data_IF_858740775672
#
_entry.id   IF_858740775672
#
_cell.length_a   1.000
_cell.length_b   1.000
_cell.length_c   1.000
_cell.angle_alpha   90.00
_cell.angle_beta   90.00
_cell.angle_gamma   90.00
#
_symmetry.space_group_name_H-M   'P 1'
#
loop_
_entity.id
_entity.type
_entity.pdbx_description
1 polymer ?
#
# COMPACT_ATOMS: atom_id res chain seq x y z
N UNK A 1 10.08 17.10 22.17
CA UNK A 1 9.94 18.00 23.35
C UNK A 1 9.97 17.12 24.98
N UNK A 2 9.65 15.75 24.86
CA UNK A 2 10.73 15.08 25.84
C UNK A 2 12.69 15.37 25.19
N UNK A 3 13.49 16.06 25.86
CA UNK A 3 14.77 15.53 25.61
C UNK A 3 15.36 15.20 26.76
N UNK A 4 16.66 14.80 27.11
CA UNK A 4 17.30 14.37 28.23
C UNK A 4 17.81 15.43 29.03
N UNK A 5 17.28 17.03 28.17
CA UNK A 5 17.48 17.94 29.72
C UNK A 5 16.16 17.94 30.32
N UNK A 6 14.76 17.07 29.83
CA UNK A 6 13.32 17.13 31.09
C UNK A 6 13.37 15.84 31.83
N UNK A 7 14.74 15.27 31.80
CA UNK A 7 14.84 14.37 33.03
C UNK A 7 14.76 15.08 34.69
N UNK A 8 14.45 14.34 35.25
CA UNK A 8 13.59 14.51 36.76
C UNK A 8 15.35 15.21 37.62
N UNK A 9 16.59 14.95 37.19
CA UNK A 9 17.67 15.12 37.38
C UNK A 9 17.74 17.08 37.10
N UNK A 10 17.75 16.86 35.96
CA UNK A 10 17.83 18.24 34.85
C UNK A 10 16.53 19.56 35.40
N UNK A 11 15.52 18.71 35.46
CA UNK A 11 14.26 19.84 36.28
C UNK A 11 14.69 20.29 37.16
N UNK A 12 15.34 19.22 38.33
CA UNK A 12 15.72 19.78 39.86
C UNK A 12 16.50 20.38 40.07
N UNK A 13 17.94 20.32 39.54
CA UNK A 13 18.81 21.87 38.99
C UNK A 13 18.67 22.85 38.59
N UNK A 14 17.74 22.76 37.67
CA UNK A 14 17.14 24.15 37.26
C UNK A 14 16.27 24.72 38.07
N UNK A 15 15.61 23.99 39.06
CA UNK A 15 14.87 24.19 40.61
C UNK A 15 15.89 24.80 41.27
N UNK A 16 16.99 24.42 41.86
CA UNK A 16 17.83 24.41 42.46
C UNK A 16 18.53 25.62 42.53
N UNK A 17 18.85 25.99 40.89
CA UNK A 17 19.51 27.09 40.61
C UNK A 17 18.52 28.68 40.78
N UNK A 18 16.95 28.44 40.78
CA UNK A 18 16.73 29.42 41.42
C UNK A 18 16.46 29.49 42.76
N UNK A 19 16.65 28.82 43.58
CA UNK A 19 16.84 28.94 45.17
C UNK A 19 17.87 29.93 44.92
N UNK A 20 17.80 30.71 46.55
CA UNK A 20 18.89 31.68 46.67
C UNK A 20 20.14 31.03 46.94
N UNK A 21 21.59 31.84 46.84
CA UNK A 21 22.90 31.18 47.35
C UNK A 21 23.03 31.14 48.28
N UNK A 22 22.04 31.62 49.29
CA UNK A 22 22.55 31.34 50.88
C UNK A 22 21.78 30.72 51.24
N UNK A 23 20.99 29.58 51.14
CA UNK A 23 20.09 28.25 51.33
C UNK A 23 21.27 27.38 51.15
N UNK A 24 21.03 25.96 51.75
CA UNK A 24 21.63 24.79 51.15
C UNK A 24 20.90 23.78 50.42
N UNK A 25 21.84 23.59 49.45
CA UNK A 25 20.99 23.05 48.17
C UNK A 25 21.66 21.72 48.27
N UNK A 26 22.41 20.92 49.06
CA UNK A 26 23.15 19.98 48.98
C UNK A 26 22.02 18.86 48.90
N UNK A 27 22.00 17.40 48.27
CA UNK A 27 21.41 16.24 48.19
C UNK A 27 21.02 15.69 50.39
N UNK A 28 20.35 15.75 50.86
CA UNK A 28 19.42 15.04 51.77
C UNK A 28 19.31 16.32 52.60
N UNK A 29 19.02 17.73 51.94
CA UNK A 29 18.76 18.83 52.92
C UNK A 29 17.76 18.93 52.52
N UNK A 30 16.84 19.67 53.10
CA UNK A 30 14.82 19.63 53.01
C UNK A 30 14.94 20.83 51.75
N UNK A 31 15.45 21.47 51.57
CA UNK A 31 15.11 21.64 49.36
C UNK A 31 15.81 21.02 48.93
N UNK A 32 16.56 20.84 48.50
CA UNK A 32 16.68 19.12 47.83
C UNK A 32 15.54 17.98 48.03
N UNK A 33 15.83 17.73 49.56
CA UNK A 33 14.83 16.75 48.95
C UNK A 33 13.01 16.99 48.97
N UNK A 34 12.84 18.52 49.15
CA UNK A 34 11.18 18.92 48.54
C UNK A 34 11.04 19.35 47.63
N UNK A 35 12.25 19.84 46.75
CA UNK A 35 11.69 19.92 45.42
C UNK A 35 12.04 18.26 44.30
N UNK A 36 12.58 17.46 45.07
CA UNK A 36 12.87 16.20 44.41
C UNK A 36 11.16 15.43 43.39
N UNK A 37 10.26 15.02 44.83
CA UNK A 37 9.17 14.74 44.58
C UNK A 37 8.93 15.57 43.12
N UNK A 38 8.63 17.04 43.34
CA UNK A 38 8.01 17.84 42.17
C UNK A 38 8.90 17.52 40.69
N UNK A 39 10.20 17.60 40.96
CA UNK A 39 10.46 17.15 40.00
C UNK A 39 10.21 16.06 39.06
N UNK A 40 10.16 15.07 40.10
CA UNK A 40 9.77 13.47 38.96
C UNK A 40 8.14 13.86 38.83
N UNK A 41 7.27 14.39 39.00
CA UNK A 41 5.92 14.51 38.56
C UNK A 41 6.44 15.33 37.71
N UNK A 42 6.97 16.52 37.37
CA UNK A 42 6.93 17.41 36.16
C UNK A 42 7.57 16.58 35.04
N UNK A 43 8.30 15.55 35.57
CA UNK A 43 9.44 14.70 34.38
C UNK A 43 8.38 14.04 33.81
N UNK A 44 7.33 13.07 34.61
CA UNK A 44 5.83 12.89 34.02
C UNK A 44 4.96 13.53 33.27
N UNK A 45 5.06 14.44 33.84
CA UNK A 45 3.96 15.77 32.78
C UNK A 45 4.51 16.24 31.23
N UNK A 46 6.06 16.51 31.46
CA UNK A 46 6.72 16.23 29.82
C UNK A 46 7.03 15.19 29.13
N UNK A 47 7.02 13.91 29.44
CA UNK A 47 6.35 13.20 29.38
C UNK A 47 5.13 12.50 28.43
N UNK A 48 4.24 13.12 29.48
CA UNK A 48 2.72 13.27 28.88
C UNK A 48 2.49 13.92 27.80
N UNK A 49 3.40 15.27 27.27
CA UNK A 49 3.14 16.40 26.95
C UNK A 49 3.91 16.39 25.35
N UNK A 50 4.90 15.61 25.57
CA UNK A 50 5.12 14.72 24.10
C UNK A 50 4.39 13.68 23.78
N UNK A 51 3.75 12.53 24.59
CA UNK A 51 2.58 12.06 23.96
C UNK A 51 1.85 12.43 23.63
N UNK A 52 1.13 13.59 23.85
CA UNK A 52 -0.22 14.38 23.45
C UNK A 52 0.40 14.94 22.19
N UNK A 53 1.74 15.80 21.55
CA UNK A 53 2.30 16.39 20.47
C UNK A 53 2.43 15.13 19.34
N UNK A 54 2.76 14.01 19.71
CA UNK A 54 2.84 12.58 19.25
C UNK A 54 1.57 12.23 18.36
N UNK A 55 0.76 12.39 18.83
CA UNK A 55 -0.88 12.04 19.05
C UNK A 55 -1.56 13.04 17.81
N UNK A 56 -1.42 14.56 18.24
CA UNK A 56 -1.74 15.42 17.42
C UNK A 56 -1.09 15.66 16.09
N UNK A 57 -0.06 15.32 15.90
CA UNK A 57 0.63 15.15 14.80
C UNK A 57 0.18 14.43 13.47
N UNK A 58 0.02 14.47 12.50
CA UNK A 58 -0.39 13.94 10.84
C UNK A 58 1.20 12.91 10.72
N UNK A 59 2.63 13.53 11.29
CA UNK A 59 3.43 13.06 10.94
C UNK A 59 3.50 11.55 11.90
N UNK A 60 2.96 11.95 12.90
CA UNK A 60 3.06 10.78 14.18
C UNK A 60 2.12 10.25 14.55
N UNK A 61 0.97 10.58 14.47
CA UNK A 61 -0.19 9.74 14.88
C UNK A 61 -0.52 8.52 14.26
N UNK A 62 -1.19 7.64 15.26
CA UNK A 62 -1.30 6.22 14.89
C UNK A 62 -2.67 5.96 15.04
N UNK A 63 -3.29 4.94 14.60
CA UNK A 63 -4.48 4.17 14.27
C UNK A 63 -5.51 5.41 14.53
N UNK A 64 -6.36 5.18 15.92
CA UNK A 64 -7.73 6.48 15.93
C UNK A 64 -7.25 7.61 16.50
N UNK A 65 -6.40 8.00 16.40
CA UNK A 65 -5.44 9.66 16.92
C UNK A 65 -5.47 9.88 15.13
N UNK A 66 -4.87 8.99 14.67
CA UNK A 66 -4.42 9.81 13.14
C UNK A 66 -5.35 9.71 12.35
N UNK A 67 -6.31 8.85 12.63
CA UNK A 67 -8.07 9.14 12.15
C UNK A 67 -8.84 11.03 12.11
N UNK A 68 -8.90 10.77 13.71
CA UNK A 68 -9.25 12.19 14.38
C UNK A 68 -8.50 13.03 13.49
N UNK A 69 -7.62 12.83 12.69
CA UNK A 69 -6.98 13.95 11.81
C UNK A 69 -7.59 13.92 10.08
N UNK A 70 -7.42 12.81 9.71
CA UNK A 70 -7.48 12.27 8.44
C UNK A 70 -9.16 12.27 8.16
N UNK A 71 -10.08 11.96 8.85
CA UNK A 71 -11.64 12.25 9.14
C UNK A 71 -12.16 13.06 7.94
N UNK A 72 -11.88 14.12 9.26
CA UNK A 72 -12.24 15.91 8.90
C UNK A 72 -12.09 16.38 7.55
N UNK A 73 -11.02 15.52 6.75
CA UNK A 73 -10.68 16.12 5.30
C UNK A 73 -11.19 15.21 4.11
N UNK A 74 -11.99 14.26 4.51
CA UNK A 74 -12.51 13.20 3.82
C UNK A 74 -11.51 11.54 3.71
N UNK A 75 -10.33 11.71 4.66
CA UNK A 75 -10.13 9.98 4.48
C UNK A 75 -10.13 9.56 5.71
N UNK A 76 -10.65 8.53 4.91
CA UNK A 76 -11.08 7.64 5.85
C UNK A 76 -10.35 6.22 5.44
N UNK A 77 -9.68 5.69 6.70
CA UNK A 77 -9.16 4.08 6.64
C UNK A 77 -9.72 3.20 5.65
N UNK A 78 -9.47 3.12 4.95
CA UNK A 78 -9.70 1.26 4.02
C UNK A 78 -9.73 -0.22 4.85
N UNK A 79 -11.34 -0.13 5.29
CA UNK A 79 -11.07 -1.48 6.33
C UNK A 79 -10.62 -2.64 5.47
N UNK A 80 -10.42 -4.05 5.88
CA UNK A 80 -9.67 -5.32 5.22
C UNK A 80 -10.98 -6.05 5.00
N UNK A 81 -10.83 -6.81 3.84
CA UNK A 81 -12.06 -7.53 3.83
C UNK A 81 -11.46 -9.38 3.78
N UNK A 82 -12.62 -10.02 4.16
CA UNK A 82 -12.76 -11.02 4.01
C UNK A 82 -12.56 -12.58 2.96
N UNK A 83 -12.08 -12.88 2.93
CA UNK A 83 -11.76 -13.64 1.87
C UNK A 83 -12.42 -14.77 1.29
N UNK A 84 -13.36 -14.42 0.03
CA UNK A 84 -14.14 -16.16 0.21
C UNK A 84 -14.05 -16.70 -1.32
N UNK A 85 -14.54 -17.83 -1.01
CA UNK A 85 -14.88 -18.01 -2.55
C UNK A 85 -15.97 -19.61 -2.51
N UNK A 86 -16.62 -20.23 -3.25
CA UNK A 86 -17.34 -21.18 -3.35
C UNK A 86 -16.36 -22.80 -2.57
N UNK A 87 -16.86 -23.55 -1.89
CA UNK A 87 -16.40 -24.65 -1.68
C UNK A 87 -17.11 -25.89 -2.38
N UNK A 88 -16.24 -26.85 -2.98
CA UNK A 88 -16.59 -28.00 -3.32
C UNK A 88 -16.78 -29.12 -2.14
N UNK A 89 -18.30 -29.69 -2.06
CA UNK A 89 -18.18 -31.14 -0.33
C UNK A 89 -18.83 -32.08 -1.51
N UNK A 90 -18.09 -32.70 -1.20
CA UNK A 90 -18.90 -34.45 -1.56
C UNK A 90 -19.02 -35.59 -0.38
N UNK A 91 -20.18 -35.89 -0.28
CA UNK A 91 -21.05 -36.35 0.54
C UNK A 91 -22.64 -36.17 0.31
N UNK A 92 -22.97 -37.18 1.43
CA UNK A 92 -24.77 -36.59 1.52
C UNK A 92 -24.49 -36.56 2.99
N UNK A 93 -24.49 -34.29 3.13
CA UNK A 93 -24.96 -34.14 3.93
C UNK A 93 -25.92 -32.92 4.08
N UNK A 94 -25.54 -32.42 5.43
CA UNK A 94 -26.99 -31.06 5.57
C UNK A 94 -25.41 -30.27 6.28
N UNK A 95 -24.93 -29.11 5.60
CA UNK A 95 -23.76 -28.26 6.14
C UNK A 95 -25.02 -26.62 6.61
N UNK A 96 -24.27 -26.92 7.46
CA UNK A 96 -25.29 -25.37 8.66
C UNK A 96 -23.96 -24.49 8.07
N UNK A 97 -24.85 -22.92 8.45
CA UNK A 97 -24.17 -21.70 8.40
C UNK A 97 -23.30 -21.77 9.91
N UNK A 98 -22.40 -21.26 9.60
CA UNK A 98 -21.13 -21.32 10.98
C UNK A 98 -20.38 -22.55 10.75
N UNK A 99 -21.11 -23.62 10.18
CA UNK A 99 -20.24 -24.77 10.20
C UNK A 99 -18.39 -24.40 9.42
N UNK A 100 -17.25 -25.04 10.22
CA UNK A 100 -16.08 -24.60 9.49
C UNK A 100 -15.27 -25.15 9.18
N UNK A 101 -14.68 -25.20 7.67
CA UNK A 101 -13.57 -25.49 7.02
C UNK A 101 -12.44 -25.06 7.01
N UNK A 102 -11.06 -26.31 6.97
CA UNK A 102 -9.90 -25.04 7.10
C UNK A 102 -8.63 -26.07 5.63
N UNK A 103 -7.64 -25.17 6.27
CA UNK A 103 -6.24 -25.60 5.21
C UNK A 103 -5.43 -26.18 5.99
N UNK A 104 -4.53 -27.31 5.67
CA UNK A 104 -3.79 -28.04 6.66
C UNK A 104 -3.15 -26.92 7.49
N UNK A 105 -2.54 -25.56 7.07
CA UNK A 105 -2.28 -24.59 8.36
C UNK A 105 -2.69 -23.94 8.69
N UNK A 106 -4.07 -24.20 9.19
CA UNK A 106 -4.67 -24.03 10.30
C UNK A 106 -5.37 -22.89 9.88
N UNK A 107 -5.63 -22.48 8.64
CA UNK A 107 -6.55 -20.97 8.15
C UNK A 107 -7.86 -21.72 8.18
N UNK A 108 -9.06 -20.74 8.82
CA UNK A 108 -10.43 -21.37 8.95
C UNK A 108 -11.07 -20.36 8.55
N UNK A 109 -12.52 -21.12 7.51
CA UNK A 109 -13.14 -20.27 7.03
C UNK A 109 -14.52 -21.25 7.49
N UNK A 110 -15.93 -20.32 7.49
CA UNK A 110 -16.94 -20.44 7.81
C UNK A 110 -17.87 -20.80 6.36
N UNK A 111 -19.21 -21.50 6.95
CA UNK A 111 -19.88 -22.06 5.70
C UNK A 111 -20.91 -20.94 5.89
N UNK A 112 -21.26 -19.83 4.97
CA UNK A 112 -21.84 -18.61 4.91
C UNK A 112 -23.72 -19.31 5.11
N UNK A 113 -24.52 -20.41 4.85
CA UNK A 113 -25.73 -20.56 4.49
C UNK A 113 -25.21 -21.52 4.59
N UNK A 114 -26.71 -22.14 5.19
CA UNK A 114 -27.22 -24.03 5.03
C UNK A 114 -27.32 -23.96 3.80
N UNK A 115 -27.17 -25.55 3.48
CA UNK A 115 -26.80 -26.11 1.93
C UNK A 115 -27.09 -27.66 2.37
N UNK A 116 -28.27 -28.72 1.40
CA UNK A 116 -28.18 -30.08 1.51
C UNK A 116 -27.48 -30.07 0.59
N UNK A 117 -26.38 -31.31 0.65
CA UNK A 117 -25.37 -31.93 -0.82
C UNK A 117 -25.64 -33.23 -0.48
N UNK A 118 -26.06 -33.68 -2.02
CA UNK A 118 -26.53 -35.29 -2.56
C UNK A 118 -25.66 -35.88 -3.38
N UNK A 119 -24.53 -36.14 -2.97
CA UNK A 119 -23.34 -36.29 -3.78
C UNK A 119 -22.44 -35.41 -3.69
N UNK A 120 -22.74 -34.82 -4.75
CA UNK A 120 -21.74 -33.23 -4.30
C UNK A 120 -22.51 -32.18 -4.60
N UNK A 121 -22.00 -30.64 -4.16
CA UNK A 121 -22.37 -29.43 -4.21
C UNK A 121 -21.56 -28.41 -3.78
N UNK A 122 -21.71 -27.33 -3.97
CA UNK A 122 -21.20 -26.35 -3.68
C UNK A 122 -21.90 -25.42 -2.72
N UNK A 123 -21.02 -25.16 -1.42
CA UNK A 123 -21.35 -24.08 -0.82
C UNK A 123 -20.40 -22.90 -0.74
N UNK A 124 -20.97 -21.46 -0.34
CA UNK A 124 -20.06 -19.99 -0.38
C UNK A 124 -19.46 -20.75 1.03
N UNK A 125 -18.23 -20.22 1.04
CA UNK A 125 -17.53 -19.75 2.20
C UNK A 125 -16.95 -18.78 2.31
N UNK A 126 -16.44 -18.28 3.68
CA UNK A 126 -15.63 -16.83 4.11
C UNK A 126 -14.73 -17.00 5.19
N UNK A 127 -14.08 -16.28 4.99
CA UNK A 127 -12.37 -16.59 6.05
C UNK A 127 -13.26 -16.14 7.38
N UNK A 128 -12.59 -16.58 8.53
CA UNK A 128 -12.98 -16.27 9.80
C UNK A 128 -12.19 -14.85 10.29
N UNK A 129 -11.15 -14.50 9.88
CA UNK A 129 -10.01 -13.32 9.73
C UNK A 129 -10.03 -12.59 8.86
N UNK A 130 -10.13 -11.25 9.34
CA UNK A 130 -9.58 -10.52 7.66
C UNK A 130 -8.18 -10.52 7.07
N UNK A 131 -8.09 -10.33 6.57
CA UNK A 131 -6.73 -10.10 6.11
C UNK A 131 -6.29 -10.93 5.30
N UNK A 132 -5.01 -10.69 4.32
CA UNK A 132 -4.51 -11.47 2.92
C UNK A 132 -4.14 -12.30 2.95
N UNK A 133 -3.67 -12.74 4.82
CA UNK A 133 -3.31 -14.04 4.52
C UNK A 133 -3.96 -15.49 4.65
N UNK A 134 -5.69 -14.70 4.54
CA UNK A 134 -6.48 -16.26 4.06
C UNK A 134 -6.96 -15.99 2.33
N UNK A 135 -6.09 -15.86 1.83
CA UNK A 135 -6.46 -15.64 0.30
C UNK A 135 -5.11 -17.19 0.46
N UNK A 136 -5.81 -18.80 -0.46
CA UNK A 136 -5.38 -19.24 -0.76
C UNK A 136 -5.65 -20.33 -1.80
N UNK A 137 -4.62 -20.74 -2.17
CA UNK A 137 -4.60 -21.64 -3.55
C UNK A 137 -5.98 -22.11 -4.45
N UNK A 138 -5.98 -22.62 -5.25
CA UNK A 138 -7.32 -23.61 -5.57
C UNK A 138 -7.00 -25.04 -4.85
N UNK A 139 -7.59 -25.82 -4.15
CA UNK A 139 -7.31 -27.30 -3.58
C UNK A 139 -7.06 -26.97 -2.21
N UNK A 140 -6.60 -25.65 -1.82
CA UNK A 140 -5.83 -25.48 -0.12
C UNK A 140 -6.91 -26.35 1.02
N UNK A 141 -8.26 -25.89 1.15
CA UNK A 141 -8.91 -25.96 2.14
C UNK A 141 -8.92 -27.87 1.95
N UNK A 142 -9.13 -28.63 2.86
CA UNK A 142 -9.00 -30.01 2.75
C UNK A 142 -9.82 -30.52 4.13
N UNK A 143 -10.18 -29.64 4.97
CA UNK A 143 -9.86 -30.27 6.21
C UNK A 143 -11.30 -29.87 6.68
N UNK A 144 -11.42 -30.44 7.71
CA UNK A 144 -12.89 -30.05 8.70
C UNK A 144 -12.01 -30.09 10.35
N UNK A 145 -11.80 -28.85 10.90
CA UNK A 145 -11.82 -29.21 12.39
C UNK A 145 -12.47 -29.84 12.95
N UNK A 146 -13.94 -29.83 12.89
CA UNK A 146 -15.03 -30.96 13.40
C UNK A 146 -15.72 -31.49 12.20
N UNK A 147 -16.06 -32.63 12.45
CA UNK A 147 -16.46 -33.60 11.54
C UNK A 147 -18.05 -33.02 11.49
N UNK A 148 -17.89 -32.96 9.97
CA UNK A 148 -19.78 -32.89 9.62
C UNK A 148 -20.58 -34.22 8.94
N UNK A 149 -21.24 -34.44 9.47
CA UNK A 149 -21.94 -36.02 9.21
C UNK A 149 -22.22 -36.26 8.03
N UNK A 150 -22.25 -37.09 7.45
CA UNK A 150 -22.27 -37.23 5.89
C UNK A 150 -21.09 -36.52 4.50
N UNK A 151 -20.41 -35.95 5.13
CA UNK A 151 -19.23 -35.25 4.29
C UNK A 151 -17.61 -36.34 4.05
N UNK A 152 -17.79 -36.26 3.16
CA UNK A 152 -16.94 -37.42 2.53
C UNK A 152 -15.59 -36.61 2.38
N UNK A 153 -15.67 -35.88 1.62
CA UNK A 153 -14.08 -34.30 1.11
C UNK A 153 -15.11 -32.95 1.00
N UNK A 154 -13.99 -32.37 1.29
CA UNK A 154 -14.20 -30.87 0.56
C UNK A 154 -12.57 -30.30 -0.13
N UNK A 155 -13.09 -29.31 -1.02
CA UNK A 155 -12.19 -28.82 -1.80
C UNK A 155 -12.61 -27.43 -2.08
N UNK A 156 -11.82 -26.26 -1.95
CA UNK A 156 -12.05 -25.12 -3.00
C UNK A 156 -11.30 -25.44 -4.25
N UNK A 157 -12.27 -25.49 -5.48
CA UNK A 157 -11.83 -25.34 -7.02
C UNK A 157 -11.09 -24.50 -7.69
N UNK A 158 -11.33 -23.02 -7.00
CA UNK A 158 -11.40 -22.26 -7.23
C UNK A 158 -10.13 -21.05 -6.30
N UNK A 159 -9.39 -20.63 -6.25
CA UNK A 159 -8.33 -19.60 -5.48
C UNK A 159 -9.21 -18.95 -4.64
N UNK A 160 -9.02 -19.09 -3.11
CA UNK A 160 -10.15 -18.15 -2.16
C UNK A 160 -8.80 -16.60 -2.62
N UNK A 161 -10.02 -15.74 -2.58
CA UNK A 161 -9.69 -14.34 -3.08
C UNK A 161 -10.31 -13.23 -2.21
N UNK A 162 -9.93 -12.37 -2.30
CA UNK A 162 -10.85 -10.94 -1.75
C UNK A 162 -10.34 -10.59 -0.31
N UNK A 163 -9.47 -11.36 0.13
CA UNK A 163 -8.46 -11.35 1.53
C UNK A 163 -7.93 -9.76 1.53
N UNK A 164 -8.22 -8.81 2.51
CA UNK A 164 -7.47 -7.78 1.88
C UNK A 164 -6.81 -7.06 3.80
N UNK A 165 -5.62 -6.93 4.22
CA UNK A 165 -5.68 -6.30 5.35
C UNK A 165 -6.27 -4.93 5.14
N UNK A 166 -6.64 -4.52 6.95
CA UNK A 166 -6.82 -3.08 7.23
C UNK A 166 -5.43 -2.21 6.20
N UNK A 167 -5.72 -1.04 6.08
CA UNK A 167 -5.16 -0.06 6.14
C UNK A 167 -4.01 0.19 6.81
N UNK A 168 -2.67 -0.02 6.94
CA UNK A 168 -1.79 0.43 7.69
C UNK A 168 -1.74 2.35 7.67
N UNK A 169 -1.26 2.74 8.95
CA UNK A 169 -0.64 3.84 9.08
C UNK A 169 -0.30 4.83 8.18
N UNK A 170 0.81 4.87 7.42
CA UNK A 170 1.78 4.53 6.45
C UNK A 170 1.16 5.03 5.23
N UNK A 171 -0.16 4.07 4.78
CA UNK A 171 -0.57 3.90 3.69
C UNK A 171 -1.46 5.06 3.93
N UNK A 172 -2.38 5.16 5.12
CA UNK A 172 -3.19 6.14 5.51
C UNK A 172 -2.77 7.58 5.74
N UNK A 173 -1.60 7.96 6.39
CA UNK A 173 -1.26 8.72 6.01
C UNK A 173 -0.33 9.86 4.73
N UNK A 174 -0.06 8.56 3.77
CA UNK A 174 0.14 9.29 2.79
C UNK A 174 -0.72 10.15 1.85
N UNK A 175 -2.26 8.88 1.60
CA UNK A 175 -3.21 9.38 1.49
C UNK A 175 -3.62 10.95 1.96
N UNK A 176 -3.76 10.73 2.98
CA UNK A 176 -3.86 12.40 3.39
C UNK A 176 -2.95 13.35 3.25
N UNK A 177 -1.50 13.31 3.11
CA UNK A 177 -0.96 14.47 2.43
C UNK A 177 -1.19 14.45 0.90
N UNK A 178 -1.35 13.21 -0.11
CA UNK A 178 -1.98 13.50 -0.83
C UNK A 178 -2.57 14.25 -1.11
N UNK A 179 -3.98 14.15 -0.49
CA UNK A 179 -5.17 15.03 -0.63
C UNK A 179 -4.86 16.32 0.13
N UNK A 180 -3.95 16.87 0.88
CA UNK A 180 -3.87 18.28 1.29
C UNK A 180 -2.36 19.31 0.61
N UNK A 181 -2.14 17.79 -0.28
CA UNK A 181 -0.58 18.81 -1.07
C UNK A 181 -1.19 18.60 -2.25
N UNK A 182 -2.12 18.60 -2.61
CA UNK A 182 -2.69 18.16 -4.29
C UNK A 182 -4.35 18.67 -3.93
N UNK A 183 -4.58 19.87 -3.71
CA UNK A 183 -5.71 20.63 -3.58
C UNK A 183 -6.61 20.34 -4.83
N UNK A 184 -7.72 20.10 -5.45
CA UNK A 184 -7.73 20.05 -6.57
C UNK A 184 -8.62 21.44 -6.74
N UNK A 185 -8.75 22.81 -6.91
CA UNK A 185 -9.11 23.73 -6.80
C UNK A 185 -8.48 24.85 -8.13
N UNK A 186 -9.90 25.38 -8.43
CA UNK A 186 -10.13 26.35 -9.57
C UNK A 186 -8.99 26.16 -10.66
N UNK A 187 -9.30 24.89 -11.13
CA UNK A 187 -8.93 24.34 -12.60
C UNK A 187 -7.24 24.37 -12.26
N UNK A 188 -6.25 24.20 -11.52
CA UNK A 188 -5.48 23.52 -11.13
C UNK A 188 -5.05 22.56 -12.01
N UNK A 189 -3.49 22.27 -11.56
CA UNK A 189 -3.05 20.73 -12.62
C UNK A 189 -3.50 19.26 -11.60
N UNK A 190 -4.14 19.58 -10.60
CA UNK A 190 -4.50 18.52 -9.49
C UNK A 190 -6.14 18.59 -9.94
N UNK A 191 -6.63 19.65 -10.45
CA UNK A 191 -8.24 19.43 -10.98
C UNK A 191 -8.38 18.82 -12.10
N UNK A 192 -7.53 19.18 -12.90
CA UNK A 192 -7.54 18.75 -14.42
C UNK A 192 -7.03 17.26 -14.66
N UNK A 193 -6.25 17.18 -13.49
CA UNK A 193 -5.94 15.12 -13.47
C UNK A 193 -7.05 14.44 -12.97
N UNK A 194 -7.94 15.00 -11.72
CA UNK A 194 -8.77 14.52 -11.12
C UNK A 194 -9.73 13.80 -12.11
N UNK A 195 -10.24 15.32 -12.77
CA UNK A 195 -11.13 15.08 -14.05
C UNK A 195 -10.96 14.15 -15.03
N UNK A 196 -9.75 13.73 -15.69
CA UNK A 196 -9.20 12.92 -16.55
C UNK A 196 -9.35 11.22 -15.37
N UNK A 197 -9.33 11.27 -14.29
CA UNK A 197 -9.27 10.19 -13.61
C UNK A 197 -11.34 9.49 -13.31
N UNK A 198 -11.89 10.94 -13.55
CA UNK A 198 -13.53 10.53 -13.18
C UNK A 198 -13.55 9.73 -14.56
N UNK A 199 -13.29 9.50 -15.23
CA UNK A 199 -13.54 8.92 -16.71
C UNK A 199 -13.23 7.38 -16.47
N UNK A 200 -14.36 7.08 -16.80
CA UNK A 200 -14.42 4.90 -16.50
C UNK A 200 -12.59 4.46 -17.74
N UNK A 201 -12.23 3.80 -17.49
CA UNK A 201 -11.19 3.46 -18.27
C UNK A 201 -9.36 4.56 -17.75
N UNK A 202 -9.49 5.10 -17.21
CA UNK A 202 -8.32 6.45 -17.49
C UNK A 202 -8.05 5.71 -15.36
N UNK A 203 -6.67 5.28 -15.68
CA UNK A 203 -6.10 4.86 -14.87
C UNK A 203 -5.26 6.13 -14.28
N UNK A 204 -4.51 7.04 -15.11
CA UNK A 204 -4.17 8.48 -14.37
C UNK A 204 -4.00 9.02 -15.30
N UNK A 205 -3.49 10.70 -14.46
CA UNK A 205 -2.97 11.67 -15.92
C UNK A 205 -1.78 12.39 -15.51
N UNK A 206 -1.07 12.93 -16.53
CA UNK A 206 -0.08 13.46 -16.24
C UNK A 206 -0.36 15.19 -16.69
N UNK A 207 -0.61 16.49 -16.14
CA UNK A 207 -0.94 18.00 -16.63
C UNK A 207 0.18 18.50 -16.78
N UNK A 208 0.68 19.23 -17.61
CA UNK A 208 1.25 19.87 -18.38
C UNK A 208 0.73 21.36 -18.36
N UNK A 209 0.85 22.26 -17.55
CA UNK A 209 0.33 23.51 -17.61
C UNK A 209 1.17 24.18 -18.39
N UNK A 210 0.90 25.22 -19.74
CA UNK A 210 1.34 26.02 -20.62
C UNK A 210 2.12 25.67 -21.52
N UNK A 211 2.05 24.13 -21.54
CA UNK A 211 3.18 23.43 -22.35
C UNK A 211 2.93 23.69 -24.21
N UNK A 212 1.89 24.95 -24.48
CA UNK A 212 2.04 25.29 -25.57
C UNK A 212 1.91 27.18 -25.88
N UNK A 213 2.02 27.27 -24.87
CA UNK A 213 1.95 28.93 -24.04
C UNK A 213 0.96 29.17 -23.35
N UNK A 214 0.25 30.79 -23.26
CA UNK A 214 -0.66 31.29 -22.14
C UNK A 214 -1.76 30.68 -22.31
N UNK A 215 -2.97 29.68 -21.55
CA UNK A 215 -4.45 29.36 -21.48
C UNK A 215 -4.04 27.83 -21.87
N UNK A 216 -3.13 27.63 -22.31
CA UNK A 216 -2.75 25.52 -22.89
C UNK A 216 -2.91 25.22 -21.34
N UNK A 217 -3.19 23.72 -21.36
CA UNK A 217 -2.91 22.62 -20.52
C UNK A 217 -3.09 21.22 -21.45
N UNK A 218 -1.94 20.78 -21.18
CA UNK A 218 -1.58 19.50 -21.87
C UNK A 218 -2.15 18.29 -20.76
N UNK A 219 -3.01 17.40 -20.86
CA UNK A 219 -3.13 16.21 -20.26
C UNK A 219 -2.67 14.96 -20.96
N UNK A 220 -2.05 14.33 -20.09
CA UNK A 220 -0.68 13.00 -20.84
C UNK A 220 -2.18 11.95 -20.02
N UNK A 221 -2.37 10.61 -20.59
CA UNK A 221 -3.41 9.90 -19.90
C UNK A 221 -2.85 8.18 -20.29
N UNK A 222 -3.05 7.55 -19.33
CA UNK A 222 -2.98 5.90 -19.27
C UNK A 222 -4.06 5.51 -18.38
N UNK A 223 -4.35 4.02 -19.51
CA UNK A 223 -5.24 3.11 -19.27
C UNK A 223 -5.49 3.27 -17.64
N UNK A 224 -6.64 2.15 -17.51
CA UNK A 224 -6.53 1.19 -15.95
C UNK A 224 -5.22 0.16 -15.74
N UNK A 225 -4.99 -0.12 -16.94
CA UNK A 225 -3.47 -0.99 -16.67
C UNK A 225 -2.48 -0.33 -16.62
N UNK A 226 -2.36 0.97 -16.60
CA UNK A 226 -1.02 1.94 -16.51
C UNK A 226 -0.57 1.62 -18.08
N UNK A 227 -0.95 1.57 -18.89
CA UNK A 227 -0.83 1.11 -20.90
C UNK A 227 -1.12 2.71 -21.56
N UNK A 228 -0.76 2.96 -22.66
CA UNK A 228 -1.28 3.88 -23.55
C UNK A 228 -2.60 3.70 -23.86
N UNK A 229 -3.72 4.75 -23.71
CA UNK A 229 -4.76 4.95 -23.47
C UNK A 229 -4.80 4.71 -25.22
N UNK A 230 -6.32 4.45 -25.94
CA UNK A 230 -6.67 4.39 -27.14
C UNK A 230 -7.59 5.71 -27.33
N UNK A 231 -8.01 6.15 -28.81
CA UNK A 231 -8.48 6.70 -28.70
C UNK A 231 -10.36 7.18 -28.26
N UNK A 232 -10.63 6.22 -27.80
CA UNK A 232 -11.79 6.79 -27.15
C UNK A 232 -12.05 6.97 -26.05
N UNK A 233 -10.56 6.43 -24.75
CA UNK A 233 -10.55 7.18 -23.75
C UNK A 233 -10.24 8.46 -24.14
N UNK A 234 -9.09 8.87 -24.70
CA UNK A 234 -8.60 10.13 -25.06
C UNK A 234 -10.11 11.02 -25.65
N UNK A 235 -10.78 10.67 -26.51
CA UNK A 235 -12.06 11.43 -26.50
C UNK A 235 -12.72 11.43 -25.42
N UNK A 236 -13.35 10.99 -24.41
CA UNK A 236 -14.15 10.24 -23.74
C UNK A 236 -13.57 11.41 -22.08
N UNK A 237 -12.02 11.41 -22.27
CA UNK A 237 -11.42 12.51 -21.26
C UNK A 237 -11.83 13.87 -21.44
N UNK A 238 -10.77 14.35 -22.88
CA UNK A 238 -11.34 15.26 -23.50
C UNK A 238 -12.81 15.85 -23.70
N UNK A 239 -14.11 15.08 -23.94
CA UNK A 239 -15.39 15.75 -23.48
C UNK A 239 -15.60 16.15 -21.92
N UNK A 240 -15.47 15.05 -21.22
CA UNK A 240 -15.53 15.35 -19.82
C UNK A 240 -14.85 16.50 -19.48
N UNK A 241 -13.75 16.82 -19.62
CA UNK A 241 -12.45 18.20 -19.26
C UNK A 241 -13.67 19.15 -19.83
N UNK A 242 -13.93 19.11 -21.13
CA UNK A 242 -14.73 20.39 -21.70
C UNK A 242 -15.51 20.92 -21.28
N UNK A 243 -16.44 19.89 -20.34
CA UNK A 243 -17.67 20.50 -19.47
C UNK A 243 -17.39 20.68 -17.99
N UNK A 244 -16.17 20.39 -17.63
CA UNK A 244 -15.62 21.17 -16.41
C UNK A 244 -14.60 22.66 -16.10
N UNK A 245 -13.83 22.34 -17.34
CA UNK A 245 -12.75 23.31 -17.27
C UNK A 245 -12.85 24.85 -17.00
N UNK A 246 -12.40 25.47 -16.42
CA UNK A 246 -12.23 26.89 -16.77
C UNK A 246 -12.34 27.68 -18.11
N UNK A 247 -13.51 28.60 -17.80
CA UNK A 247 -13.30 29.42 -19.01
C UNK A 247 -12.13 30.23 -19.61
N UNK A 248 -11.87 29.68 -20.96
CA UNK A 248 -10.21 30.79 -21.61
C UNK A 248 -9.11 29.26 -21.54
N UNK A 249 -9.36 28.09 -21.07
CA UNK A 249 -8.01 26.73 -21.17
C UNK A 249 -8.50 26.20 -22.05
N UNK A 250 -7.47 26.30 -22.92
CA UNK A 250 -7.44 25.23 -24.41
C UNK A 250 -6.97 23.84 -24.14
N UNK A 251 -7.53 23.09 -24.21
CA UNK A 251 -7.06 21.45 -23.43
C UNK A 251 -6.49 20.91 -24.50
N UNK A 252 -5.31 20.14 -24.86
CA UNK A 252 -4.94 18.76 -25.04
C UNK A 252 -5.01 17.26 -24.35
N UNK A 253 -5.68 16.85 -24.90
CA UNK A 253 -5.36 15.32 -24.33
C UNK A 253 -4.55 14.30 -25.21
N UNK A 254 -3.50 13.46 -24.32
CA UNK A 254 -2.99 12.87 -25.48
C UNK A 254 -3.03 11.58 -25.03
N UNK A 255 -2.69 10.40 -25.40
CA UNK A 255 -1.78 9.05 -25.03
C UNK A 255 -0.21 8.98 -24.57
N UNK A 256 0.08 8.58 -23.13
CA UNK A 256 1.46 8.20 -22.69
C UNK A 256 1.84 7.70 -24.06
N UNK A 257 3.25 8.06 -24.40
CA UNK A 257 4.00 6.77 -25.25
C UNK A 257 4.28 5.39 -23.96
N UNK A 258 4.59 4.37 -24.66
CA UNK A 258 5.19 3.37 -23.80
C UNK A 258 6.47 3.26 -24.42
N UNK A 259 7.82 3.17 -23.43
CA UNK A 259 8.47 2.68 -23.38
C UNK A 259 9.23 1.41 -23.07
N UNK A 260 9.36 0.49 -23.88
CA UNK A 260 9.51 -0.70 -23.63
C UNK A 260 11.05 -1.27 -23.13
N UNK A 261 10.72 -1.90 -21.58
CA UNK A 261 12.14 -1.60 -20.57
C UNK A 261 12.13 -3.36 -20.58
N UNK A 262 13.81 -3.62 -21.26
CA UNK A 262 14.08 -4.94 -21.59
C UNK A 262 15.26 -5.32 -20.38
N UNK A 263 14.75 -6.10 -19.73
CA UNK A 263 15.77 -6.94 -18.90
C UNK A 263 16.87 -7.78 -19.10
N UNK A 264 17.86 -7.74 -19.29
CA UNK A 264 19.18 -9.54 -19.27
C UNK A 264 19.38 -9.14 -17.70
N UNK A 265 19.33 -10.30 -17.28
CA UNK A 265 19.94 -10.66 -15.80
C UNK A 265 20.67 -12.37 -15.83
N UNK A 266 21.58 -12.82 -14.88
CA UNK A 266 21.88 -13.81 -14.48
C UNK A 266 21.67 -13.94 -13.07
N UNK A 267 20.74 -15.26 -12.77
CA UNK A 267 20.23 -15.43 -11.53
C UNK A 267 20.85 -16.82 -10.82
N UNK A 268 21.05 -16.52 -9.41
CA UNK A 268 21.61 -17.55 -8.67
C UNK A 268 20.45 -17.84 -8.14
N UNK A 269 19.62 -19.12 -8.02
CA UNK A 269 18.65 -19.60 -7.64
C UNK A 269 18.54 -20.72 -6.12
N UNK A 270 17.90 -20.37 -5.65
CA UNK A 270 17.32 -21.59 -4.51
C UNK A 270 16.76 -22.91 -5.04
N UNK A 271 17.57 -23.65 -6.17
CA UNK A 271 17.27 -24.66 -6.78
C UNK A 271 17.01 -26.14 -5.96
N UNK A 272 16.63 -25.65 -4.94
CA UNK A 272 15.97 -26.64 -4.21
C UNK A 272 14.51 -26.57 -3.85
N UNK A 273 13.77 -25.59 -4.06
CA UNK A 273 12.53 -24.86 -3.85
C UNK A 273 12.20 -24.34 -4.95
N UNK A 274 12.60 -23.58 -6.14
CA UNK A 274 12.52 -23.09 -7.27
C UNK A 274 12.90 -23.47 -8.42
N UNK A 275 12.03 -23.52 -9.46
CA UNK A 275 12.49 -23.55 -10.87
C UNK A 275 13.16 -22.46 -11.40
N UNK A 276 13.32 -21.93 -12.37
CA UNK A 276 14.15 -20.84 -13.32
C UNK A 276 12.26 -20.18 -14.00
N UNK A 277 11.68 -21.44 -14.28
CA UNK A 277 10.48 -21.14 -15.00
C UNK A 277 9.16 -20.33 -14.00
N UNK A 278 9.48 -21.03 -12.64
CA UNK A 278 8.74 -19.80 -11.28
C UNK A 278 9.37 -18.81 -11.12
N UNK A 279 10.68 -18.35 -11.24
CA UNK A 279 11.42 -17.35 -11.08
C UNK A 279 10.67 -16.20 -12.45
N UNK A 280 11.29 -16.74 -13.82
CA UNK A 280 10.18 -15.73 -14.48
C UNK A 280 9.01 -15.65 -14.61
N UNK A 281 8.43 -16.32 -13.88
CA UNK A 281 6.80 -15.76 -13.81
C UNK A 281 6.62 -14.10 -12.82
N UNK A 282 7.32 -14.88 -11.45
CA UNK A 282 7.17 -14.02 -10.25
C UNK A 282 8.00 -12.50 -10.53
N UNK A 283 9.03 -12.55 -10.96
CA UNK A 283 9.98 -11.44 -11.63
C UNK A 283 9.47 -10.04 -12.39
N UNK A 284 8.44 -11.35 -13.80
CA UNK A 284 7.71 -10.36 -15.00
C UNK A 284 6.00 -10.31 -13.92
N UNK A 285 5.89 -10.85 -12.86
CA UNK A 285 5.02 -9.86 -12.56
C UNK A 285 5.41 -8.69 -11.61
N UNK A 286 5.94 -9.25 -10.74
CA UNK A 286 6.80 -8.12 -9.78
C UNK A 286 7.94 -6.98 -10.22
N UNK A 287 7.88 -6.98 -11.81
CA UNK A 287 8.53 -5.79 -12.76
C UNK A 287 7.23 -4.86 -13.03
N UNK A 288 6.02 -5.70 -13.80
CA UNK A 288 5.17 -5.15 -14.42
C UNK A 288 4.41 -4.43 -12.99
N UNK A 289 4.50 -4.96 -12.18
CA UNK A 289 3.85 -4.06 -10.64
C UNK A 289 5.05 -2.70 -10.52
N UNK A 290 6.07 -3.05 -10.60
CA UNK A 290 7.21 -1.71 -10.03
C UNK A 290 6.59 -0.82 -11.34
N UNK A 291 7.24 -1.34 -12.52
CA UNK A 291 6.89 -0.06 -13.60
C UNK A 291 5.02 0.93 -13.78
N UNK A 292 4.20 0.15 -13.29
CA UNK A 292 2.53 0.77 -12.84
C UNK A 292 3.28 1.60 -11.89
N UNK A 293 3.77 1.42 -10.86
CA UNK A 293 3.93 2.19 -10.19
C UNK A 293 4.56 3.37 -10.17
N UNK A 294 5.84 3.56 -10.83
CA UNK A 294 6.43 4.69 -11.15
C UNK A 294 6.03 5.02 -12.74
N UNK A 295 5.23 4.93 -12.98
CA UNK A 295 4.63 5.58 -14.23
C UNK A 295 3.96 6.83 -13.95
N UNK A 296 4.45 8.30 -14.55
CA UNK A 296 4.32 9.63 -14.33
C UNK A 296 4.72 9.62 -12.71
N UNK A 297 5.37 9.05 -11.93
CA UNK A 297 5.96 9.49 -10.64
C UNK A 297 7.35 9.89 -10.96
N UNK A 298 7.77 8.49 -11.46
CA UNK A 298 9.50 9.27 -11.91
C UNK A 298 9.95 9.51 -13.39
N UNK A 299 11.11 10.01 -13.41
CA UNK A 299 11.63 10.40 -14.88
C UNK A 299 12.69 9.82 -15.06
N UNK A 300 12.75 8.60 -14.55
CA UNK A 300 13.97 7.57 -14.98
C UNK A 300 13.62 6.43 -14.08
N UNK A 301 14.30 5.48 -14.88
CA UNK A 301 14.61 3.76 -13.99
C UNK A 301 15.18 3.54 -13.46
N UNK A 302 15.60 3.80 -12.15
CA UNK A 302 16.92 3.31 -11.47
C UNK A 302 17.48 1.99 -11.62
N UNK A 303 18.67 1.79 -12.11
CA UNK A 303 19.31 0.36 -12.17
C UNK A 303 19.70 0.17 -10.49
N UNK A 304 19.80 0.64 -9.85
CA UNK A 304 19.94 -0.36 -8.53
C UNK A 304 18.69 0.02 -8.03
N UNK A 305 17.20 0.45 -8.19
CA UNK A 305 15.90 -0.33 -7.73
C UNK A 305 15.72 -1.56 -8.46
N UNK A 306 16.12 -1.58 -9.97
CA UNK A 306 15.83 -3.37 -10.14
C UNK A 306 16.50 -3.87 -9.84
N UNK A 307 18.05 -3.75 -9.38
CA UNK A 307 18.64 -5.05 -9.21
C UNK A 307 18.28 -4.83 -7.29
N UNK A 308 17.94 -4.67 -6.54
CA UNK A 308 17.39 -4.74 -5.42
C UNK A 308 15.70 -4.98 -5.61
N UNK A 309 14.86 -5.26 -6.30
CA UNK A 309 13.57 -5.48 -6.68
C UNK A 309 13.61 -7.36 -7.12
N UNK A 310 14.89 -6.93 -7.96
CA UNK A 310 15.16 -8.63 -7.80
C UNK A 310 16.24 -9.70 -7.14
N UNK A 311 16.72 -9.11 -6.35
CA UNK A 311 17.24 -9.67 -5.18
C UNK A 311 16.63 -9.57 -4.30
N UNK A 312 15.42 -9.25 -3.86
CA UNK A 312 14.62 -9.57 -2.54
C UNK A 312 13.53 -10.22 -2.98
N UNK A 313 13.43 -10.53 -4.65
CA UNK A 313 12.65 -11.95 -4.53
C UNK A 313 12.85 -13.18 -4.24
N UNK A 314 11.26 -13.36 -3.41
CA UNK A 314 11.49 -14.67 -2.88
C UNK A 314 12.63 -15.70 -3.51
N UNK A 315 13.04 -16.80 -3.54
CA UNK A 315 14.20 -17.89 -3.94
C UNK A 315 14.93 -17.58 -4.92
N UNK A 316 15.43 -16.28 -5.38
CA UNK A 316 16.98 -15.56 -5.57
C UNK A 316 17.59 -15.36 -4.13
N UNK A 317 19.23 -15.95 -4.74
CA UNK A 317 20.15 -16.10 -3.61
C UNK A 317 20.76 -14.64 -4.00
N UNK A 318 21.20 -14.69 -5.39
CA UNK A 318 22.17 -13.24 -5.72
C UNK A 318 21.42 -13.30 -7.07
N UNK A 319 21.94 -12.06 -8.07
CA UNK A 319 22.24 -12.26 -8.96
C UNK A 319 23.61 -11.17 -9.81
N UNK A 320 23.68 -11.53 -11.20
CA UNK A 320 24.92 -10.78 -11.97
C UNK A 320 24.74 -10.46 -13.19
N UNK A 321 25.10 -9.54 -13.94
CA UNK A 321 24.82 -9.12 -15.29
C UNK A 321 23.71 -8.46 -15.63
N UNK A 322 23.17 -8.11 -15.08
CA UNK A 322 22.01 -7.02 -14.88
C UNK A 322 22.27 -6.08 -15.84
N UNK A 323 21.38 -6.23 -17.29
CA UNK A 323 21.34 -4.83 -17.94
C UNK A 323 19.92 -4.40 -18.11
N UNK A 324 19.42 -3.29 -18.15
CA UNK A 324 18.32 -2.54 -18.92
C UNK A 324 18.47 -2.43 -20.22
N UNK A 325 17.42 -2.57 -20.98
CA UNK A 325 17.65 -1.92 -22.20
C UNK A 325 19.55 -2.28 -22.68
N UNK A 326 19.93 -3.37 -22.31
CA UNK A 326 21.57 -3.54 -23.25
C UNK A 326 22.51 -2.79 -22.14
N UNK A 327 21.96 -2.07 -21.28
CA UNK A 327 23.65 -0.86 -20.49
C UNK A 327 22.53 -1.16 -19.19
N UNK A 328 24.20 -1.17 -18.21
CA UNK A 328 24.09 -0.90 -16.82
C UNK A 328 23.76 0.19 -15.93
N UNK A 329 23.15 1.08 -16.11
CA UNK A 329 23.19 2.39 -16.22
C UNK A 329 21.37 2.62 -15.78
N UNK A 330 20.87 3.86 -15.45
CA UNK A 330 19.37 4.26 -15.37
C UNK A 330 19.34 4.54 -16.58
N UNK A 331 17.69 3.95 -16.93
CA UNK A 331 17.55 4.93 -18.24
C UNK A 331 16.38 5.85 -18.18
N UNK A 332 16.77 7.16 -18.26
CA UNK A 332 15.79 8.25 -18.62
C UNK A 332 14.48 8.23 -19.65
N UNK A 333 13.57 8.49 -18.66
CA UNK A 333 12.17 8.84 -19.28
C UNK A 333 11.95 9.97 -19.83
N UNK A 334 11.24 10.12 -20.90
CA UNK A 334 11.12 11.57 -21.51
C UNK A 334 9.51 12.04 -21.02
N UNK A 335 9.07 13.59 -20.88
CA UNK A 335 7.94 13.87 -20.48
C UNK A 335 6.60 13.18 -20.57
N UNK A 336 7.01 12.34 -21.56
CA UNK A 336 5.23 12.01 -22.16
C UNK A 336 5.51 10.14 -22.00
N UNK A 337 6.78 9.89 -21.70
CA UNK A 337 7.21 8.13 -21.67
C UNK A 337 6.76 8.48 -20.30
N UNK A 338 6.07 6.45 -20.61
CA UNK A 338 5.85 5.98 -19.49
C UNK A 338 6.47 4.38 -19.79
N UNK A 339 6.82 3.62 -18.54
CA UNK A 339 7.82 2.41 -18.86
C UNK A 339 6.91 1.60 -19.03
N UNK A 340 6.90 0.48 -19.51
CA UNK A 340 6.37 -0.66 -19.71
C UNK A 340 7.20 -2.19 -19.92
N UNK A 341 7.10 -2.78 -19.49
CA UNK A 341 7.53 -4.50 -19.10
C UNK A 341 7.58 -4.73 -21.00
N UNK A 342 8.91 -5.12 -21.13
CA UNK A 342 9.10 -5.54 -22.26
C UNK A 342 9.74 -7.14 -22.32
N UNK A 343 10.84 -7.60 -22.21
CA UNK A 343 11.28 -8.71 -22.39
C UNK A 343 12.07 -9.53 -21.00
N UNK A 344 12.19 -10.41 -20.86
CA UNK A 344 12.87 -10.48 -19.65
C UNK A 344 13.56 -12.33 -20.03
N UNK A 345 14.98 -11.96 -20.18
CA UNK A 345 16.14 -12.62 -20.46
C UNK A 345 16.70 -13.30 -19.14
N UNK A 346 16.98 -14.52 -18.87
CA UNK A 346 17.51 -14.87 -17.38
C UNK A 346 18.18 -15.96 -18.25
N UNK A 347 19.93 -15.67 -17.61
CA UNK A 347 20.34 -16.44 -17.78
C UNK A 347 20.38 -17.36 -15.83
N UNK A 348 21.32 -18.38 -16.36
CA UNK A 348 21.63 -19.03 -15.05
C UNK A 348 23.35 -19.10 -14.87
#
# INVERSE_FOLDING_TARGET
MFSEDNLASDIRNRMLNNVPSDIDKSEGYFVYDALSPASKELELTYAKDDEILKRTSPYTATGADLEKITNPVGVYRKEGGYAHTDLTVNGNASINGGDIVQTPSGLKFACIKQTVINGSGTIPIQALEIGSDSNVPANAITQMPVTIQGVVSVTNLQAVTNGYDVENDESLRQRYFERMQTPATSGNKYHYRNWAKEVVGCGDAKVNPLWAGNGTVKIIIVNENKRAADTTLINAVAEHIEDNRPIGATVTVVSATEKAINIGVTLVIDTKKYTLSDMQIVLENTLKQYFNKIAFVNNYISYASIGNLIFNTPGIIDYSNLLINSEAKNIPLADEEIPVFGTLNLGV
#
